data_IF_838477015672
#
_entry.id   IF_838477015672
#
_cell.length_a   1.000
_cell.length_b   1.000
_cell.length_c   1.000
_cell.angle_alpha   90.00
_cell.angle_beta   90.00
_cell.angle_gamma   90.00
#
_symmetry.space_group_name_H-M   'P 1'
#
loop_
_entity.id
_entity.type
_entity.pdbx_description
1 polymer ?
#
# COMPACT_ATOMS: atom_id res chain seq x y z
N UNK A 1 -8.88 5.05 6.02
CA UNK A 1 -7.89 4.76 7.25
C UNK A 1 -8.47 5.36 8.79
N UNK A 2 -8.12 4.44 9.70
CA UNK A 2 -8.46 4.45 10.97
C UNK A 2 -9.00 6.35 11.04
N UNK A 3 -7.32 6.58 11.09
CA UNK A 3 -7.47 7.99 11.33
C UNK A 3 -8.37 9.04 10.47
N UNK A 4 -8.68 9.02 9.70
CA UNK A 4 -9.36 9.11 8.70
C UNK A 4 -11.07 9.07 9.65
N UNK A 5 -11.73 8.02 9.98
CA UNK A 5 -12.66 7.71 10.18
C UNK A 5 -12.92 8.41 11.63
N UNK A 6 -12.04 8.85 12.76
CA UNK A 6 -12.14 9.58 13.36
C UNK A 6 -11.28 11.10 13.38
N UNK A 7 -11.71 11.93 11.87
CA UNK A 7 -11.50 13.15 11.62
C UNK A 7 -10.27 13.46 12.28
N UNK A 8 -9.24 12.57 12.27
CA UNK A 8 -7.67 12.54 12.84
C UNK A 8 -7.76 13.88 14.48
N UNK A 9 -8.57 12.90 15.30
CA UNK A 9 -8.58 13.75 16.36
C UNK A 9 -7.27 13.53 17.26
N UNK A 10 -6.68 12.40 17.00
CA UNK A 10 -5.18 12.33 17.26
C UNK A 10 -3.92 12.65 16.93
N UNK A 11 -4.51 13.07 15.81
CA UNK A 11 -3.10 13.39 14.57
C UNK A 11 -3.47 12.90 13.33
N UNK A 12 -2.49 12.90 12.23
CA UNK A 12 -2.51 12.38 10.77
C UNK A 12 -1.32 11.17 11.21
N UNK A 13 -1.73 9.59 10.80
CA UNK A 13 -0.79 8.54 10.56
C UNK A 13 0.11 8.96 9.12
N UNK A 14 1.59 8.73 9.69
CA UNK A 14 2.31 9.48 8.32
C UNK A 14 2.59 7.56 7.73
N UNK A 15 2.83 8.39 6.50
CA UNK A 15 3.08 7.05 5.26
C UNK A 15 4.25 7.64 4.80
N UNK A 16 4.65 6.56 3.66
CA UNK A 16 5.56 7.38 2.24
C UNK A 16 3.99 6.43 1.15
N UNK A 17 4.37 7.33 -0.07
CA UNK A 17 3.50 7.22 -0.73
C UNK A 17 4.51 7.06 -1.98
N UNK A 18 3.69 6.77 -3.42
CA UNK A 18 4.27 6.51 -4.71
C UNK A 18 4.27 7.18 -5.86
N UNK A 19 4.35 7.39 -6.82
CA UNK A 19 3.99 8.04 -7.89
C UNK A 19 3.83 7.45 -9.05
N UNK A 20 2.96 7.07 -10.04
CA UNK A 20 3.45 5.79 -11.11
C UNK A 20 3.44 6.89 -12.32
N UNK A 21 4.35 6.75 -13.32
CA UNK A 21 4.27 6.91 -14.84
C UNK A 21 4.47 5.38 -15.88
N UNK A 22 3.10 5.48 -16.31
CA UNK A 22 3.09 4.74 -17.27
C UNK A 22 3.28 5.12 -18.70
N UNK A 23 4.12 4.36 -19.36
CA UNK A 23 4.30 4.59 -20.88
C UNK A 23 3.66 2.74 -21.67
N UNK A 24 3.52 3.14 -22.70
CA UNK A 24 3.55 2.41 -23.88
C UNK A 24 4.68 2.09 -24.77
N UNK A 25 5.28 1.24 -25.02
CA UNK A 25 6.37 1.12 -26.09
C UNK A 25 5.94 0.77 -27.28
N UNK A 26 6.89 0.95 -28.36
CA UNK A 26 6.89 0.27 -29.99
C UNK A 26 7.42 -0.75 -29.84
N UNK A 27 7.91 -1.11 -28.46
CA UNK A 27 8.86 -2.68 -28.96
C UNK A 27 8.12 -3.73 -27.79
N UNK A 28 8.75 -5.17 -28.61
CA UNK A 28 8.58 -6.25 -28.17
C UNK A 28 8.61 -6.60 -26.43
N UNK A 29 9.74 -6.02 -25.72
CA UNK A 29 10.11 -6.24 -24.73
C UNK A 29 11.30 -5.57 -24.55
N UNK A 30 11.08 -4.59 -23.49
CA UNK A 30 12.14 -3.30 -22.37
C UNK A 30 12.81 -4.05 -21.95
N UNK A 31 13.15 -4.78 -20.58
CA UNK A 31 13.79 -4.66 -19.79
C UNK A 31 14.13 -6.94 -19.85
N UNK A 32 13.06 -7.79 -19.71
CA UNK A 32 13.23 -9.22 -20.17
C UNK A 32 12.66 -9.86 -18.87
N UNK A 33 12.70 -8.65 -18.06
CA UNK A 33 11.99 -9.30 -16.54
C UNK A 33 10.54 -8.03 -16.17
N UNK A 34 9.69 -8.43 -15.14
CA UNK A 34 8.57 -8.07 -15.04
C UNK A 34 9.00 -7.22 -13.73
N UNK A 35 9.94 -6.92 -12.92
CA UNK A 35 10.23 -6.12 -11.53
C UNK A 35 12.21 -5.70 -12.60
N UNK A 36 12.64 -4.44 -12.31
CA UNK A 36 13.69 -4.23 -12.35
C UNK A 36 13.91 -2.93 -11.49
N UNK A 37 14.86 -3.15 -10.02
CA UNK A 37 15.29 -2.44 -8.90
C UNK A 37 16.26 -1.09 -9.44
N UNK A 38 16.48 -0.17 -9.42
CA UNK A 38 17.79 0.76 -9.66
C UNK A 38 17.97 1.26 -8.21
N UNK A 39 19.27 0.76 -7.90
CA UNK A 39 19.26 1.16 -6.44
C UNK A 39 20.49 2.45 -6.32
N UNK A 40 20.67 2.97 -7.45
CA UNK A 40 21.67 4.53 -7.42
C UNK A 40 20.85 4.96 -6.96
N UNK A 41 21.32 6.04 -6.24
CA UNK A 41 20.87 7.56 -5.32
C UNK A 41 20.31 8.36 -7.15
N UNK A 42 21.18 8.68 -7.70
CA UNK A 42 20.85 9.43 -9.20
C UNK A 42 19.75 9.26 -9.89
N UNK A 43 19.31 8.00 -9.96
CA UNK A 43 18.27 7.50 -10.30
C UNK A 43 17.03 7.88 -9.63
N UNK A 44 16.04 9.05 -10.37
CA UNK A 44 15.00 9.19 -9.79
C UNK A 44 13.68 8.31 -9.26
N UNK A 45 13.38 7.31 -10.37
CA UNK A 45 12.40 6.09 -10.01
C UNK A 45 13.39 5.15 -9.00
N UNK A 46 12.43 4.01 -8.29
CA UNK A 46 13.06 3.22 -7.33
C UNK A 46 12.64 1.46 -8.41
N UNK A 47 11.81 1.74 -9.41
CA UNK A 47 11.63 0.35 -10.10
C UNK A 47 11.29 1.01 -11.93
N UNK A 48 11.39 -0.21 -12.42
CA UNK A 48 10.83 -0.29 -13.78
C UNK A 48 9.98 -1.26 -13.64
N UNK A 49 8.45 -1.76 -13.67
CA UNK A 49 7.34 -2.85 -13.70
C UNK A 49 6.95 -2.80 -15.69
N UNK A 50 7.56 -4.01 -15.77
CA UNK A 50 6.70 -4.32 -17.46
C UNK A 50 6.32 -5.80 -17.48
N UNK A 51 4.92 -4.91 -17.50
CA UNK A 51 3.81 -5.97 -16.87
C UNK A 51 3.83 -7.30 -17.62
N UNK A 52 3.70 -7.13 -18.40
CA UNK A 52 3.16 -8.54 -20.02
C UNK A 52 4.53 -9.61 -19.10
N UNK A 53 5.51 -9.32 -18.73
CA UNK A 53 6.26 -10.71 -17.84
C UNK A 53 5.43 -11.10 -16.63
N UNK A 54 4.83 -10.50 -16.09
CA UNK A 54 3.73 -10.92 -15.11
C UNK A 54 2.96 -12.55 -15.79
N UNK A 55 2.26 -12.45 -16.77
CA UNK A 55 1.44 -13.25 -17.58
C UNK A 55 2.16 -13.89 -18.81
N UNK A 56 4.03 -14.03 -18.87
CA UNK A 56 3.96 -14.31 -19.86
C UNK A 56 3.68 -13.91 -21.21
N UNK A 57 3.47 -12.45 -21.25
CA UNK A 57 2.65 -12.25 -22.72
C UNK A 57 3.25 -11.78 -23.66
N UNK A 58 3.22 -11.91 -25.18
CA UNK A 58 3.73 -12.05 -26.18
C UNK A 58 3.70 -10.66 -27.05
N UNK A 59 2.68 -9.56 -26.81
CA UNK A 59 2.07 -8.62 -27.52
C UNK A 59 3.39 -8.22 -28.07
N UNK A 60 3.31 -7.53 -29.39
CA UNK A 60 4.33 -6.54 -30.21
C UNK A 60 4.78 -5.41 -29.43
N UNK A 61 3.65 -4.87 -28.99
CA UNK A 61 4.35 -3.60 -28.03
C UNK A 61 4.55 -4.20 -26.55
N UNK A 62 4.87 -3.05 -25.40
CA UNK A 62 4.79 -3.47 -23.94
C UNK A 62 4.77 -2.27 -23.26
N UNK A 63 3.90 -2.28 -22.46
CA UNK A 63 3.94 -1.24 -21.15
C UNK A 63 4.81 -1.58 -20.03
N UNK A 64 5.29 -0.24 -19.35
CA UNK A 64 6.13 -0.26 -18.71
C UNK A 64 5.82 0.99 -17.69
N UNK A 65 6.08 0.60 -16.46
CA UNK A 65 5.45 1.60 -15.19
C UNK A 65 6.81 1.99 -14.42
N UNK A 66 7.55 3.14 -14.61
CA UNK A 66 8.12 3.87 -13.54
C UNK A 66 7.56 4.29 -12.42
N UNK A 67 7.91 3.65 -10.83
CA UNK A 67 7.43 3.96 -9.76
C UNK A 67 8.78 5.15 -8.79
N UNK A 68 8.19 6.12 -8.60
CA UNK A 68 8.87 6.82 -7.93
C UNK A 68 8.20 7.06 -6.69
N UNK A 69 9.50 7.26 -5.34
CA UNK A 69 9.32 8.03 -3.93
C UNK A 69 8.70 9.36 -4.09
N UNK A 70 7.16 9.20 -3.12
CA UNK A 70 6.56 10.07 -2.95
C UNK A 70 6.50 10.48 -1.60
N UNK A 71 7.11 11.51 -1.22
CA UNK A 71 6.42 11.95 0.64
C UNK A 71 4.71 12.28 0.81
N UNK A 72 4.76 11.48 1.73
CA UNK A 72 2.80 11.25 1.75
C UNK A 72 2.24 12.76 2.48
N UNK A 73 1.33 13.45 1.79
CA UNK A 73 0.58 14.18 2.37
C UNK A 73 -1.18 13.54 2.17
N UNK A 74 -1.54 14.53 3.05
CA UNK A 74 -3.24 14.17 2.79
C UNK A 74 -4.07 14.33 1.87
N UNK A 75 -4.62 13.42 1.31
CA UNK A 75 -5.21 13.58 -0.18
C UNK A 75 -4.16 12.06 -0.82
N UNK A 76 -3.01 12.08 -0.45
CA UNK A 76 -2.40 11.20 -1.71
C UNK A 76 -2.46 9.89 -0.57
N UNK A 77 -2.44 8.88 -1.83
CA UNK A 77 -2.77 7.21 -1.85
C UNK A 77 -1.32 6.72 -0.74
N UNK A 78 -2.24 6.66 0.55
CA UNK A 78 -1.00 5.53 1.62
C UNK A 78 -0.41 5.10 0.75
N UNK A 79 0.60 4.00 0.62
CA UNK A 79 1.36 2.85 0.60
C UNK A 79 1.96 2.65 1.48
N UNK A 80 3.23 2.83 1.96
CA UNK A 80 3.73 2.30 2.91
C UNK A 80 3.66 2.91 4.81
N UNK A 81 3.37 2.28 5.79
CA UNK A 81 3.11 3.13 7.13
C UNK A 81 4.38 3.33 7.29
N UNK A 82 4.45 4.24 7.83
CA UNK A 82 5.82 4.68 8.83
C UNK A 82 5.80 4.11 10.28
N UNK A 83 6.42 2.63 10.30
CA UNK A 83 5.96 2.33 11.86
C UNK A 83 7.62 2.38 12.51
N UNK A 84 7.13 3.95 13.31
CA UNK A 84 8.03 4.22 14.51
C UNK A 84 7.57 4.80 15.69
N UNK A 85 7.79 5.05 16.97
CA UNK A 85 7.51 5.38 17.67
C UNK A 85 6.49 6.44 18.19
N UNK A 86 6.28 7.37 17.14
CA UNK A 86 5.22 8.93 17.79
C UNK A 86 4.33 8.24 16.74
N UNK A 87 4.34 7.12 16.06
CA UNK A 87 3.06 7.02 14.78
C UNK A 87 2.02 5.38 15.76
N UNK A 88 3.16 4.56 16.03
CA UNK A 88 2.85 3.62 16.67
C UNK A 88 1.67 4.09 18.11
N UNK A 89 2.47 4.92 18.71
CA UNK A 89 1.62 5.84 20.59
C UNK A 89 0.30 6.38 19.87
N UNK A 90 0.23 6.73 18.69
CA UNK A 90 -0.80 7.62 17.66
C UNK A 90 -1.62 6.60 17.48
N UNK A 91 -1.17 5.36 16.96
CA UNK A 91 -2.34 4.67 16.49
C UNK A 91 -3.29 3.95 17.64
N UNK A 92 -2.00 3.50 18.36
CA UNK A 92 -2.29 3.22 20.11
C UNK A 92 -3.97 3.71 20.55
N UNK A 93 -3.72 5.10 20.54
CA UNK A 93 -5.10 5.90 20.52
C UNK A 93 -5.87 5.66 19.71
N UNK A 94 -6.01 5.80 18.70
CA UNK A 94 -7.26 5.18 17.21
C UNK A 94 -7.29 3.82 17.91
N UNK A 95 -6.80 2.85 18.08
CA UNK A 95 -7.50 1.59 19.03
C UNK A 95 -8.19 1.40 19.98
N UNK A 96 -7.92 2.99 20.92
CA UNK A 96 -8.44 2.60 21.73
C UNK A 96 -9.94 3.22 22.03
N UNK A 97 -9.78 4.71 20.57
CA UNK A 97 -11.48 4.73 19.68
C UNK A 97 -12.33 4.04 19.46
N UNK A 98 -11.06 3.25 18.66
CA UNK A 98 -12.39 1.60 17.69
C UNK A 98 -12.76 0.97 18.36
N UNK A 99 -11.98 0.23 19.81
CA UNK A 99 -12.47 -0.35 20.81
C UNK A 99 -13.81 -0.23 21.50
N UNK A 100 -14.28 0.99 21.56
CA UNK A 100 -15.42 2.05 22.07
C UNK A 100 -16.42 1.94 21.13
N UNK A 101 -16.30 1.36 19.67
CA UNK A 101 -17.19 1.27 19.14
C UNK A 101 -17.54 0.18 18.86
N UNK A 102 -18.99 -0.74 18.78
CA UNK A 102 -20.01 -1.90 18.91
C UNK A 102 -20.37 -2.05 17.44
N UNK A 103 -20.07 -1.00 16.50
CA UNK A 103 -21.20 -1.29 15.30
C UNK A 103 -20.35 -1.15 14.16
N UNK A 104 -18.77 -1.05 14.36
CA UNK A 104 -18.07 -1.19 12.69
C UNK A 104 -16.61 -2.03 13.39
N UNK A 105 -16.09 -2.36 12.56
CA UNK A 105 -15.35 -2.99 12.42
C UNK A 105 -14.25 -2.40 11.79
N UNK A 106 -13.37 -2.44 12.09
CA UNK A 106 -11.72 -2.29 11.02
C UNK A 106 -11.04 -3.37 11.10
N UNK A 107 -10.56 -3.32 9.86
CA UNK A 107 -9.93 -4.79 9.14
C UNK A 107 -9.35 -4.22 7.84
N UNK A 108 -8.07 -4.54 7.87
CA UNK A 108 -7.33 -4.38 6.65
C UNK A 108 -6.05 -3.17 6.75
N UNK A 109 -5.32 -3.15 5.80
CA UNK A 109 -4.30 -2.36 6.40
C UNK A 109 -4.11 -1.23 6.45
N UNK A 110 -5.24 -0.50 6.11
CA UNK A 110 -5.12 1.10 6.36
C UNK A 110 -6.24 1.37 7.28
N UNK A 111 -7.04 0.23 8.17
CA UNK A 111 -7.49 0.31 9.46
C UNK A 111 -6.65 -0.42 10.64
N UNK A 112 -5.77 -1.26 10.19
CA UNK A 112 -4.72 -1.85 11.38
C UNK A 112 -3.72 -1.32 11.11
N UNK A 113 -3.18 0.02 10.49
CA UNK A 113 -1.89 0.65 10.34
C UNK A 113 -0.79 -0.13 10.22
N UNK A 114 -1.18 -1.09 9.02
CA UNK A 114 0.07 -2.40 9.26
C UNK A 114 0.43 -2.50 7.57
N UNK A 115 1.56 -2.42 7.08
CA UNK A 115 2.02 -3.30 5.62
C UNK A 115 1.50 -4.67 5.64
N UNK A 116 0.55 -5.26 4.75
CA UNK A 116 0.54 -6.35 4.47
C UNK A 116 0.59 -7.14 3.22
N UNK A 117 0.96 -8.40 2.72
CA UNK A 117 1.00 -9.06 1.62
C UNK A 117 -0.20 -9.80 1.58
N UNK A 118 -0.61 -10.03 0.48
CA UNK A 118 -2.38 -9.96 0.17
C UNK A 118 -2.94 -11.33 0.77
N UNK A 119 -1.90 -12.37 1.04
CA UNK A 119 -2.52 -13.72 1.77
C UNK A 119 -2.89 -13.34 3.52
N UNK A 120 -2.33 -12.29 4.07
CA UNK A 120 -2.07 -11.88 5.61
C UNK A 120 -3.52 -11.40 4.98
N UNK A 121 -3.87 -10.16 4.50
CA UNK A 121 -5.03 -9.76 4.53
C UNK A 121 -6.10 -10.32 4.41
N UNK A 122 -6.27 -11.61 3.75
CA UNK A 122 -7.13 -12.86 3.28
C UNK A 122 -7.43 -13.32 4.64
N UNK A 123 -6.48 -13.97 5.21
CA UNK A 123 -5.92 -14.72 6.73
C UNK A 123 -6.67 -13.57 7.83
N UNK A 124 -6.34 -12.34 7.83
CA UNK A 124 -7.33 -11.18 8.51
C UNK A 124 -8.42 -10.92 8.74
N UNK A 125 -9.25 -11.05 7.09
CA UNK A 125 -10.47 -10.59 7.05
C UNK A 125 -11.10 -11.98 7.14
N UNK A 126 -10.82 -12.88 7.14
CA UNK A 126 -11.62 -14.50 7.83
C UNK A 126 -11.24 -14.79 8.94
N UNK A 127 -10.48 -14.52 9.82
CA UNK A 127 -10.41 -14.75 10.87
C UNK A 127 -11.59 -13.44 11.81
N UNK A 128 -11.39 -12.10 11.06
CA UNK A 128 -12.68 -11.06 11.57
C UNK A 128 -13.93 -11.89 11.68
N UNK A 129 -14.42 -12.56 10.52
CA UNK A 129 -15.14 -13.12 9.96
C UNK A 129 -16.14 -13.79 10.77
N UNK A 130 -14.55 -14.81 11.23
CA UNK A 130 -15.06 -16.04 12.15
C UNK A 130 -15.49 -15.22 13.82
N UNK A 131 -14.37 -14.38 13.81
CA UNK A 131 -14.79 -13.90 14.79
C UNK A 131 -16.21 -13.25 15.46
N UNK A 132 -16.71 -12.62 14.56
CA UNK A 132 -18.24 -11.76 14.45
C UNK A 132 -19.15 -12.62 14.60
N UNK A 133 -19.24 -14.06 13.83
CA UNK A 133 -19.96 -14.71 13.30
C UNK A 133 -20.02 -16.30 14.00
N UNK A 134 -18.89 -16.83 14.50
CA UNK A 134 -18.50 -17.83 15.02
C UNK A 134 -18.84 -19.12 14.91
N UNK A 135 -18.32 -19.08 13.42
CA UNK A 135 -18.03 -20.62 12.90
C UNK A 135 -16.59 -21.19 12.91
#
# INVERSE_FOLDING_TARGET
MIDQYFDYKHGELEYRSLRFEHEVLDEENYQGNAVVNYTEREIPYTRIIEHKHCEYGTQPKTVITREYPADWKRGDEPYYPINDEKNNTMFAKYQEEAAKNDKVIFCGRLADYKYYDMHVVIERALSVVTNEFGY
#
